data_IF_161629933975
#
_entry.id   IF_161629933975
#
_cell.length_a   1.000
_cell.length_b   1.000
_cell.length_c   1.000
_cell.angle_alpha   90.00
_cell.angle_beta   90.00
_cell.angle_gamma   90.00
#
_symmetry.space_group_name_H-M   'P 1'
#
loop_
_entity.id
_entity.type
_entity.pdbx_description
1 polymer ?
#
# COMPACT_ATOMS: atom_id res chain seq x y z
N UNK A 1 4.52 9.59 -11.05
CA UNK A 1 5.22 8.50 -12.26
C UNK A 1 3.77 7.76 -12.31
N UNK A 2 3.49 7.23 -10.80
CA UNK A 2 2.20 6.22 -11.18
C UNK A 2 0.70 6.60 -11.82
N UNK A 3 0.61 7.57 -11.51
CA UNK A 3 -0.54 8.16 -11.88
C UNK A 3 -0.70 8.67 -13.54
N UNK A 4 0.46 9.68 -13.54
CA UNK A 4 0.75 9.68 -15.22
C UNK A 4 0.97 8.59 -16.23
N UNK A 5 1.50 7.66 -15.79
CA UNK A 5 1.72 6.08 -16.37
C UNK A 5 0.31 5.25 -16.88
N UNK A 6 -0.61 5.63 -15.75
CA UNK A 6 -2.09 5.15 -15.56
C UNK A 6 -2.83 5.74 -16.52
N UNK A 7 -2.96 7.22 -16.22
CA UNK A 7 -3.70 7.88 -17.39
C UNK A 7 -3.44 7.78 -18.68
N UNK A 8 -1.73 7.89 -19.30
CA UNK A 8 -1.48 7.86 -20.45
C UNK A 8 -1.79 6.31 -21.07
N UNK A 9 -1.74 5.47 -20.27
CA UNK A 9 -2.14 3.93 -20.48
C UNK A 9 -0.28 3.79 -20.86
N UNK A 10 0.70 3.86 -20.15
CA UNK A 10 1.59 3.91 -20.42
C UNK A 10 2.55 2.74 -19.29
N UNK A 11 1.51 1.99 -19.39
CA UNK A 11 2.00 1.27 -18.09
C UNK A 11 3.67 0.60 -17.73
N UNK A 12 4.37 0.37 -17.05
CA UNK A 12 5.55 -0.14 -16.65
C UNK A 12 5.20 -1.20 -15.33
N UNK A 13 6.17 -2.10 -14.81
CA UNK A 13 5.73 -2.65 -13.51
C UNK A 13 6.60 -1.20 -12.28
N UNK A 14 6.14 -1.68 -10.73
CA UNK A 14 6.67 -0.82 -9.88
C UNK A 14 7.63 -0.55 -9.53
N UNK A 15 8.85 -1.74 -10.17
CA UNK A 15 10.28 -1.29 -9.97
C UNK A 15 10.75 -0.84 -11.05
N UNK A 16 10.65 -0.60 -12.01
CA UNK A 16 10.57 0.47 -13.47
C UNK A 16 10.46 1.48 -13.02
N UNK A 17 9.56 1.82 -12.81
CA UNK A 17 8.68 3.36 -11.92
C UNK A 17 9.60 3.71 -10.71
N UNK A 18 10.28 2.84 -9.97
CA UNK A 18 10.94 3.43 -8.75
C UNK A 18 12.65 3.68 -9.49
N UNK A 19 12.94 2.84 -10.09
CA UNK A 19 14.49 3.04 -10.95
C UNK A 19 14.01 4.37 -11.59
N UNK A 20 13.19 4.61 -12.32
CA UNK A 20 13.04 6.26 -13.29
C UNK A 20 12.94 6.77 -12.29
N UNK A 21 12.53 6.78 -11.12
CA UNK A 21 11.67 8.00 -10.35
C UNK A 21 13.03 8.30 -9.67
N UNK A 22 13.71 7.44 -9.25
CA UNK A 22 15.15 7.57 -8.36
C UNK A 22 15.94 7.85 -9.30
N UNK A 23 16.44 8.00 -10.92
CA UNK A 23 17.18 8.59 -11.93
C UNK A 23 17.11 9.89 -11.78
N UNK A 24 15.68 10.59 -11.79
CA UNK A 24 15.07 11.71 -11.82
C UNK A 24 15.28 12.53 -10.47
N UNK A 25 15.59 12.05 -9.21
CA UNK A 25 15.77 12.49 -8.11
C UNK A 25 17.37 12.76 -7.89
N UNK A 26 18.32 11.64 -8.60
CA UNK A 26 19.34 11.90 -8.36
C UNK A 26 20.03 12.88 -9.36
N UNK A 27 19.34 13.10 -10.49
CA UNK A 27 19.89 14.28 -11.59
C UNK A 27 19.27 15.56 -10.69
N UNK A 28 17.98 15.82 -10.36
CA UNK A 28 17.69 17.02 -9.48
C UNK A 28 18.64 17.22 -8.56
N UNK A 29 18.90 15.81 -7.88
CA UNK A 29 19.78 16.61 -6.58
C UNK A 29 21.64 16.58 -7.00
N UNK A 30 21.50 16.68 -7.95
CA UNK A 30 23.28 15.94 -8.64
C UNK A 30 24.01 15.07 -7.39
N UNK A 31 22.99 13.59 -7.66
CA UNK A 31 23.74 12.85 -6.33
C UNK A 31 24.34 11.81 -7.35
N UNK A 32 26.02 11.58 -6.77
CA UNK A 32 26.46 10.45 -8.17
C UNK A 32 25.65 9.07 -8.48
N UNK A 33 25.71 8.43 -9.41
CA UNK A 33 25.32 7.73 -9.77
C UNK A 33 25.82 6.20 -9.56
N UNK A 34 27.13 6.40 -8.74
CA UNK A 34 27.55 5.36 -7.74
C UNK A 34 26.79 4.94 -6.68
N UNK A 35 26.03 6.07 -5.99
CA UNK A 35 24.85 5.64 -5.00
C UNK A 35 23.56 4.47 -5.64
N UNK A 36 23.21 4.76 -6.96
CA UNK A 36 22.12 4.28 -7.12
C UNK A 36 21.96 2.40 -6.74
N UNK A 37 22.31 1.76 -6.99
CA UNK A 37 22.32 1.06 -6.23
C UNK A 37 21.88 0.07 -4.76
N UNK A 38 22.48 1.43 -4.20
CA UNK A 38 22.62 0.91 -2.84
C UNK A 38 21.33 1.93 -2.43
N UNK A 39 20.66 2.38 -2.89
CA UNK A 39 19.40 3.58 -3.00
C UNK A 39 18.24 2.52 -3.11
N UNK A 40 18.02 1.74 -4.41
CA UNK A 40 17.51 1.27 -4.49
C UNK A 40 17.61 -0.34 -3.44
N UNK A 41 18.90 -0.86 -3.10
CA UNK A 41 18.62 -1.66 -1.91
C UNK A 41 17.99 -1.11 -0.30
N UNK A 42 18.03 -0.35 -0.14
CA UNK A 42 17.60 0.02 0.64
C UNK A 42 15.97 0.15 0.73
N UNK A 43 15.42 0.59 -0.50
CA UNK A 43 14.07 0.18 -1.11
C UNK A 43 13.43 -1.21 -0.72
N UNK A 44 14.45 -2.19 -0.90
CA UNK A 44 13.98 -3.72 -1.27
C UNK A 44 13.89 -4.13 0.83
N UNK A 45 14.60 -3.35 1.55
CA UNK A 45 14.70 -3.83 2.79
C UNK A 45 14.19 -2.57 3.76
N UNK A 46 12.70 -2.56 3.49
CA UNK A 46 11.78 -1.13 4.07
C UNK A 46 11.75 -2.16 5.90
N UNK A 47 11.86 -1.00 7.02
CA UNK A 47 11.53 -1.45 8.05
C UNK A 47 10.07 -1.83 8.22
N UNK A 48 9.50 -2.78 8.33
CA UNK A 48 7.77 -2.58 8.80
C UNK A 48 8.20 -1.78 10.38
N UNK A 49 6.61 -1.47 10.45
CA UNK A 49 6.74 -0.84 11.69
C UNK A 49 6.18 -2.03 12.63
N UNK A 50 6.89 -1.73 13.89
CA UNK A 50 7.13 -2.56 14.87
C UNK A 50 5.86 -3.17 15.87
N UNK A 51 4.22 -2.57 15.29
CA UNK A 51 3.41 -3.46 15.64
C UNK A 51 2.97 -4.36 15.08
N UNK A 52 3.07 -4.18 13.81
CA UNK A 52 2.92 -4.55 12.63
C UNK A 52 2.54 -6.43 12.44
N UNK A 53 3.40 -7.12 13.27
CA UNK A 53 3.28 -8.61 13.85
C UNK A 53 2.54 -8.67 14.73
N UNK A 54 2.15 -8.18 15.58
CA UNK A 54 1.22 -8.67 16.73
C UNK A 54 -0.41 -7.87 16.34
N UNK A 55 -0.65 -6.49 15.07
CA UNK A 55 -1.57 -6.50 15.03
C UNK A 55 -2.39 -7.79 13.53
N UNK A 56 -1.39 -8.33 13.11
CA UNK A 56 -1.53 -9.31 11.97
C UNK A 56 -2.02 -10.88 12.77
N UNK A 57 -1.50 -11.07 13.94
CA UNK A 57 -1.64 -12.06 14.83
C UNK A 57 -3.27 -11.87 15.11
N UNK A 58 -3.52 -10.63 15.88
CA UNK A 58 -4.87 -10.89 16.44
C UNK A 58 -5.53 -11.03 15.68
N UNK A 59 -5.39 -10.35 14.46
CA UNK A 59 -6.69 -10.35 12.98
C UNK A 59 -6.65 -11.61 12.73
N UNK A 60 -5.54 -12.98 12.82
CA UNK A 60 -5.65 -13.92 12.68
C UNK A 60 -6.45 -14.68 13.57
N UNK A 61 -6.29 -14.39 15.18
CA UNK A 61 -6.88 -15.50 16.48
C UNK A 61 -8.19 -14.92 16.22
N UNK A 62 -8.35 -13.46 15.66
CA UNK A 62 -10.35 -13.24 15.06
C UNK A 62 -10.69 -13.77 14.11
N UNK A 63 -10.13 -15.12 13.11
CA UNK A 63 -10.15 -15.06 12.22
C UNK A 63 -10.81 -14.12 10.71
N UNK A 64 -9.93 -12.91 10.65
CA UNK A 64 -10.53 -12.25 9.96
C UNK A 64 -9.20 -12.25 8.85
N UNK A 65 -9.64 -12.50 7.66
CA UNK A 65 -8.77 -12.27 6.45
C UNK A 65 -7.64 -10.87 6.47
N UNK A 66 -6.50 -11.21 6.02
CA UNK A 66 -5.91 -10.27 6.04
C UNK A 66 -4.79 -9.98 4.22
N UNK A 67 -5.31 -9.25 3.73
CA UNK A 67 -4.33 -8.93 2.57
C UNK A 67 -3.51 -7.43 2.45
N UNK A 68 -2.27 -7.73 1.54
CA UNK A 68 -1.79 -6.27 0.70
C UNK A 68 -2.53 -6.03 -0.23
N UNK A 69 -2.77 -5.06 -0.50
CA UNK A 69 -3.01 -4.37 -2.18
C UNK A 69 -1.99 -3.74 -2.22
N UNK A 70 -1.58 -3.67 -3.12
CA UNK A 70 0.15 -1.94 -3.18
C UNK A 70 0.15 -2.44 -4.64
N UNK A 71 0.52 -0.93 -4.78
CA UNK A 71 1.17 -0.87 -6.31
C UNK A 71 2.51 -1.37 -6.88
N UNK A 72 3.17 -1.69 -5.49
CA UNK A 72 4.46 -2.77 -5.72
C UNK A 72 4.41 -3.49 -6.38
N UNK A 73 5.77 -4.12 -7.27
CA UNK A 73 6.01 -5.42 -8.15
C UNK A 73 5.62 -6.52 -7.54
N UNK A 74 5.16 -7.75 -8.17
CA UNK A 74 5.17 -9.07 -7.11
C UNK A 74 6.46 -9.32 -6.33
N UNK A 75 7.33 -9.06 -7.75
CA UNK A 75 9.20 -9.70 -6.60
C UNK A 75 9.44 -8.68 -5.45
N UNK A 76 9.03 -7.51 -5.33
CA UNK A 76 9.36 -6.38 -4.43
C UNK A 76 8.63 -6.73 -3.43
N UNK A 77 7.20 -6.77 -3.55
CA UNK A 77 6.41 -7.47 -2.34
C UNK A 77 7.03 -8.54 -1.56
N UNK A 78 6.86 -9.29 -2.55
CA UNK A 78 7.55 -10.74 -1.58
C UNK A 78 8.99 -10.84 -0.94
N UNK A 79 9.80 -9.38 -1.25
CA UNK A 79 11.62 -9.47 -0.88
C UNK A 79 10.48 -9.09 0.41
N UNK A 80 9.65 -7.17 0.84
CA UNK A 80 9.70 -7.03 1.69
C UNK A 80 8.73 -7.61 2.36
N UNK A 81 8.07 -8.36 2.56
CA UNK A 81 7.55 -9.13 3.12
C UNK A 81 8.27 -10.54 4.11
N UNK A 82 8.98 -10.94 3.12
CA UNK A 82 9.91 -11.97 3.65
C UNK A 82 11.27 -11.37 4.65
N UNK A 83 12.14 -10.14 4.02
CA UNK A 83 12.51 -9.50 4.82
C UNK A 83 11.79 -9.00 6.09
N UNK A 84 10.32 -8.62 6.16
CA UNK A 84 9.73 -8.29 7.30
C UNK A 84 9.37 -9.05 8.28
N UNK A 85 9.21 -10.75 7.67
CA UNK A 85 9.30 -11.72 8.23
C UNK A 85 7.73 -11.89 8.63
N UNK A 86 6.77 -11.62 7.53
CA UNK A 86 5.48 -11.18 7.65
C UNK A 86 4.65 -12.19 6.57
N UNK A 87 5.60 -12.63 6.42
CA UNK A 87 4.50 -12.96 4.96
C UNK A 87 3.99 -14.53 4.85
N UNK A 88 4.06 -15.14 5.79
CA UNK A 88 2.80 -15.95 6.51
C UNK A 88 1.73 -15.51 7.45
N UNK A 89 1.87 -14.54 7.42
CA UNK A 89 0.71 -13.83 8.52
C UNK A 89 -0.26 -13.14 7.71
N UNK A 90 0.17 -12.81 6.09
CA UNK A 90 -1.07 -12.29 5.32
C UNK A 90 -1.81 -13.68 4.67
N UNK A 91 -2.97 -13.87 4.06
CA UNK A 91 -3.94 -14.60 3.39
C UNK A 91 -3.34 -14.73 1.91
N UNK A 92 -3.39 -13.09 1.43
CA UNK A 92 -3.15 -12.93 -0.05
C UNK A 92 -2.22 -11.70 0.21
N UNK A 93 -1.35 -10.95 -1.33
CA UNK A 93 -0.80 -10.15 -1.03
C UNK A 93 -1.12 -10.38 -2.97
N UNK A 94 -1.91 -9.23 -3.58
CA UNK A 94 -1.90 -8.57 -4.40
C UNK A 94 -1.54 -7.18 -4.86
N UNK A 95 -0.63 -7.33 -6.26
CA UNK A 95 -0.02 -6.27 -6.81
C UNK A 95 -0.97 -5.87 -7.60
N UNK A 96 -1.01 -4.51 -7.82
CA UNK A 96 -2.13 -4.04 -8.95
C UNK A 96 -0.98 -4.35 -10.69
N UNK A 97 -0.12 -5.05 -10.65
CA UNK A 97 0.47 -5.60 -11.71
C UNK A 97 -0.61 -6.21 -12.79
N UNK A 98 -1.10 -7.31 -11.83
CA UNK A 98 -1.81 -8.30 -11.97
C UNK A 98 -2.98 -7.29 -13.27
N UNK A 99 -3.25 -6.21 -13.38
CA UNK A 99 -4.26 -5.47 -13.87
C UNK A 99 -3.54 -4.51 -14.92
N UNK A 100 -2.72 -3.93 -14.48
CA UNK A 100 -1.66 -2.85 -15.05
C UNK A 100 -2.18 -1.13 -14.88
N UNK A 101 -2.39 -0.80 -13.84
CA UNK A 101 -3.02 -0.09 -13.52
C UNK A 101 -3.26 0.46 -11.97
N UNK A 102 -2.03 1.67 -11.80
CA UNK A 102 -1.98 2.13 -10.67
C UNK A 102 -3.03 2.37 -9.70
N UNK A 103 -3.26 2.68 -8.23
CA UNK A 103 -3.85 3.12 -7.03
C UNK A 103 -4.00 4.77 -8.18
N UNK A 104 -5.37 5.85 -7.64
CA UNK A 104 -6.50 5.19 -7.24
C UNK A 104 -7.63 4.50 -8.03
N UNK A 105 -7.05 3.82 -9.55
CA UNK A 105 -8.25 3.20 -9.86
C UNK A 105 -8.93 2.49 -9.63
N UNK A 106 -10.07 2.77 -9.21
CA UNK A 106 -11.48 1.62 -8.87
C UNK A 106 -11.05 0.20 -9.17
N UNK A 107 -10.75 -0.13 -10.27
CA UNK A 107 -10.11 -1.54 -10.84
C UNK A 107 -9.00 -1.73 -9.77
N UNK A 108 -8.30 -1.70 -9.15
CA UNK A 108 -7.48 -1.66 -8.20
C UNK A 108 -8.04 -2.46 -6.65
N UNK A 109 -9.55 -1.76 -6.48
CA UNK A 109 -9.67 -1.50 -5.22
C UNK A 109 -10.47 -2.84 -5.24
N UNK A 110 -11.18 -3.27 -6.50
CA UNK A 110 -11.78 -4.09 -6.83
C UNK A 110 -11.12 -5.75 -6.95
N UNK A 111 -10.17 -5.32 -6.78
CA UNK A 111 -8.89 -7.18 -7.03
C UNK A 111 -9.21 -7.49 -5.45
N UNK A 112 -9.90 -6.92 -4.58
CA UNK A 112 -9.87 -7.43 -2.86
C UNK A 112 -11.15 -7.66 -3.41
N UNK A 113 -12.12 -7.30 -3.23
CA UNK A 113 -13.58 -7.60 -3.59
C UNK A 113 -13.57 -9.46 -4.40
N UNK A 114 -13.35 -9.30 -5.77
CA UNK A 114 -12.68 -10.36 -6.64
C UNK A 114 -12.66 -11.46 -5.54
N UNK A 115 -11.03 -10.99 -5.07
CA UNK A 115 -10.57 -11.79 -4.43
C UNK A 115 -11.14 -12.64 -3.71
N UNK A 116 -11.67 -11.90 -2.34
CA UNK A 116 -12.54 -12.65 -1.31
C UNK A 116 -14.07 -13.09 -1.58
N UNK A 117 -14.47 -12.02 -2.42
CA UNK A 117 -16.23 -12.76 -3.03
C UNK A 117 -16.98 -12.12 -1.85
N UNK A 118 -16.55 -10.77 -1.40
CA UNK A 118 -17.33 -9.83 -0.38
C UNK A 118 -17.77 -8.63 -1.39
N UNK A 119 -18.61 -8.21 -0.59
CA UNK A 119 -19.00 -6.28 -0.83
C UNK A 119 -17.89 -5.77 -0.26
N UNK A 120 -17.77 -4.35 -1.21
CA UNK A 120 -16.98 -3.13 -0.59
C UNK A 120 -16.99 -2.84 0.59
N UNK A 121 -17.96 -2.58 1.54
CA UNK A 121 -18.91 -2.32 2.72
C UNK A 121 -17.80 -3.42 3.80
N UNK A 122 -17.61 -4.72 3.94
CA UNK A 122 -17.12 -5.69 4.22
C UNK A 122 -15.88 -6.08 4.21
N UNK A 123 -15.29 -4.26 3.59
CA UNK A 123 -13.80 -4.35 3.15
C UNK A 123 -13.02 -2.79 4.28
N UNK A 124 -12.55 -3.93 5.98
CA UNK A 124 -11.86 -2.59 6.26
C UNK A 124 -9.84 -2.49 5.60
N UNK A 125 -10.14 -0.73 4.97
CA UNK A 125 -9.03 -0.80 4.14
C UNK A 125 -8.02 0.43 5.07
N UNK A 126 -7.10 -0.01 5.28
CA UNK A 126 -6.25 0.45 6.30
C UNK A 126 -5.07 1.29 5.03
N UNK A 127 -4.38 2.51 5.00
CA UNK A 127 -3.70 3.14 4.81
C UNK A 127 -2.87 4.37 5.48
N UNK A 128 -1.34 4.71 5.18
CA UNK A 128 -1.20 6.26 6.03
C UNK A 128 -0.75 7.37 4.66
N UNK A 129 -1.79 6.60 3.23
CA UNK A 129 -1.42 7.59 2.28
C UNK A 129 -3.15 8.48 1.99
N UNK A 130 -3.27 9.68 2.44
CA UNK A 130 -4.53 10.27 2.57
C UNK A 130 -5.64 10.11 0.69
N UNK A 131 -4.65 10.20 -0.01
CA UNK A 131 -5.13 9.90 -1.61
C UNK A 131 -5.93 7.93 -1.62
N UNK A 132 -5.08 7.14 -0.93
CA UNK A 132 -5.55 5.89 -0.78
C UNK A 132 -6.83 5.76 -0.20
N UNK A 133 -6.58 6.11 0.91
CA UNK A 133 -7.66 6.18 2.20
C UNK A 133 -9.06 7.01 1.10
N UNK A 134 -8.54 7.89 0.73
CA UNK A 134 -10.12 8.35 -0.22
C UNK A 134 -10.33 7.50 -1.32
N UNK A 135 -9.26 7.00 -1.81
CA UNK A 135 -9.44 6.25 -3.51
C UNK A 135 -10.16 4.89 -2.98
N UNK A 136 -9.94 4.06 -1.80
CA UNK A 136 -10.67 3.32 -1.23
C UNK A 136 -12.11 3.49 -0.71
N UNK A 137 -12.14 4.29 -0.07
CA UNK A 137 -13.59 5.24 0.24
C UNK A 137 -14.59 5.16 -0.83
N UNK A 138 -14.03 6.21 -1.69
CA UNK A 138 -15.39 6.51 -3.18
C UNK A 138 -15.29 5.37 -3.74
N UNK A 139 -14.74 4.33 -3.82
CA UNK A 139 -14.95 2.75 -4.30
C UNK A 139 -16.03 1.82 -3.01
N UNK A 140 -15.60 2.15 -2.12
CA UNK A 140 -17.28 1.85 -0.85
C UNK A 140 -16.15 1.31 0.12
N UNK A 141 -15.42 0.99 0.38
CA UNK A 141 -14.47 0.42 1.35
C UNK A 141 -14.78 1.09 3.05
N UNK A 142 -14.64 0.47 4.25
CA UNK A 142 -14.64 1.39 5.10
C UNK A 142 -13.25 1.83 5.76
N UNK A 143 -12.73 2.73 5.49
CA UNK A 143 -11.39 3.10 5.47
C UNK A 143 -11.19 3.38 6.83
N UNK A 144 -9.90 3.34 7.08
CA UNK A 144 -8.88 3.42 8.27
C UNK A 144 -7.76 4.06 8.20
N UNK A 145 -7.91 5.30 8.15
CA UNK A 145 -6.21 6.41 7.81
C UNK A 145 -5.36 6.44 9.71
N UNK A 146 -4.64 5.84 8.87
CA UNK A 146 -3.04 5.66 9.62
C UNK A 146 -2.28 6.76 9.92
N UNK A 147 -2.60 7.75 10.95
CA UNK A 147 -2.10 8.90 10.67
C UNK A 147 -0.51 9.17 12.00
N UNK A 148 0.30 8.29 11.47
CA UNK A 148 1.64 8.85 12.51
C UNK A 148 2.22 9.62 12.96
N UNK A 149 1.64 10.89 12.24
CA UNK A 149 2.21 12.07 11.68
C UNK A 149 1.39 13.46 11.92
N UNK A 150 0.10 13.19 12.15
CA UNK A 150 -0.82 14.29 12.57
C UNK A 150 -0.58 15.24 11.75
N UNK A 151 -1.02 14.67 10.37
CA UNK A 151 -1.17 15.70 8.77
C UNK A 151 -2.23 15.77 8.43
N UNK A 152 -2.36 16.37 7.47
CA UNK A 152 -3.41 17.14 7.19
C UNK A 152 -4.21 16.06 5.98
N UNK A 153 -5.70 15.81 6.16
CA UNK A 153 -6.26 15.07 5.42
C UNK A 153 -6.87 15.69 4.04
N UNK A 154 -6.38 15.07 3.01
CA UNK A 154 -6.92 15.32 1.48
C UNK A 154 -7.84 16.15 1.48
N UNK A 155 -8.43 17.29 0.65
CA UNK A 155 -9.82 18.01 1.05
C UNK A 155 -10.91 17.58 -0.60
N UNK A 156 -10.87 16.15 -0.94
CA UNK A 156 -11.26 15.54 -1.50
C UNK A 156 -12.33 14.92 -1.50
N UNK A 157 -13.55 15.65 -0.83
CA UNK A 157 -15.05 15.42 -0.42
C UNK A 157 -15.77 14.00 0.01
N UNK A 158 -14.27 13.84 0.71
CA UNK A 158 -14.22 12.26 1.35
C UNK A 158 -13.38 12.32 3.06
N UNK A 159 -14.27 12.05 3.76
CA UNK A 159 -13.75 11.93 5.31
C UNK A 159 -12.90 9.77 5.53
N UNK A 160 -12.16 9.59 6.31
CA UNK A 160 -12.00 8.54 6.47
C UNK A 160 -13.14 7.63 7.37
N UNK A 161 -13.46 6.73 7.57
CA UNK A 161 -14.60 6.05 8.48
C UNK A 161 -13.63 6.08 9.92
N UNK A 162 -12.46 5.87 10.01
CA UNK A 162 -11.36 5.60 11.37
C UNK A 162 -10.33 6.47 10.94
N UNK A 163 -9.68 7.21 12.07
CA UNK A 163 -8.02 7.68 12.09
C UNK A 163 -7.56 6.97 13.28
N UNK A 164 -6.71 6.52 13.31
CA UNK A 164 -5.75 5.57 13.89
C UNK A 164 -4.22 6.29 14.03
N UNK A 165 -3.36 6.18 15.22
CA UNK A 165 -1.99 7.01 15.44
C UNK A 165 -0.91 6.03 14.68
N UNK A 166 -1.15 4.45 14.46
CA UNK A 166 -0.62 3.14 14.59
C UNK A 166 -1.29 2.10 14.68
N UNK A 167 -0.95 1.12 14.14
CA UNK A 167 -1.88 -0.48 14.33
C UNK A 167 -2.31 -1.20 15.29
N UNK A 168 -1.37 -0.66 16.48
CA UNK A 168 -1.91 -1.68 17.74
C UNK A 168 -3.41 -0.80 18.18
N UNK A 169 -3.65 0.39 17.49
CA UNK A 169 -4.86 0.76 18.19
C UNK A 169 -6.36 0.20 17.02
N UNK A 170 -6.09 -0.47 16.12
CA UNK A 170 -6.51 -1.71 15.30
C UNK A 170 -7.82 -2.54 16.35
N UNK A 171 -6.88 -2.67 17.51
CA UNK A 171 -7.53 -3.77 18.20
C UNK A 171 -9.04 -2.58 18.97
N UNK A 172 -8.87 -1.31 18.64
CA UNK A 172 -10.24 -1.01 19.29
C UNK A 172 -11.14 -0.80 18.36
N UNK A 173 -10.71 -1.14 17.13
CA UNK A 173 -11.98 -1.19 15.77
C UNK A 173 -12.74 -1.96 15.93
N UNK A 174 -13.08 -3.42 17.03
CA UNK A 174 -13.66 -4.25 16.31
C UNK A 174 -14.00 -4.88 17.83
#
# INVERSE_FOLDING_TARGET
>A
YTWLRSLMKKYVDFWKITEDSLDFAMNVHKIDIKFKNQLLNLYKKLNAYPELSNCLKYLRDKKIKTCILSNGSPALLNQLVDHAKVKNLFDDILSVDEIKVYKPDPKVYEMVTKRYKCIPDEVCFMSSNTWDVVGGGVYGFNTCWVDRFEKEFDKLDYQPNKIIKDLSELSKLF
#
